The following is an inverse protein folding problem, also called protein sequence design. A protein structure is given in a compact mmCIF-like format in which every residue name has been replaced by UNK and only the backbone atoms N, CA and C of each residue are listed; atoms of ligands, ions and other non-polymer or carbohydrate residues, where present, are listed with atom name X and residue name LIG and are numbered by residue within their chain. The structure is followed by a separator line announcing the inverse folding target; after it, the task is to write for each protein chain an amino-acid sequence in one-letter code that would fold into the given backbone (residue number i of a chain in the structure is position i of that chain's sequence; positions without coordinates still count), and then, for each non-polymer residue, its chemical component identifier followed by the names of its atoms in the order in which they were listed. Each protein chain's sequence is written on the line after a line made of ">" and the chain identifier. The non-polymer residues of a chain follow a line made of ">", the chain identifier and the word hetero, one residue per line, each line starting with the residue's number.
data_IF_454661503747
#
_entry.id   IF_454661503747
#
_cell.length_a   1.000
_cell.length_b   1.000
_cell.length_c   1.000
_cell.angle_alpha   90.00
_cell.angle_beta   90.00
_cell.angle_gamma   90.00
#
_symmetry.space_group_name_H-M   'P 1'
#
loop_
_entity.id
_entity.type
_entity.pdbx_description
1 polymer ?
#
# COMPACT_ATOMS: atom_id res chain seq x y z
N UNK A 1 11.92 -18.25 48.52
CA UNK A 1 11.15 -18.03 46.99
C UNK A 1 12.11 -16.81 46.41
N UNK A 2 12.97 -17.73 45.10
CA UNK A 2 13.89 -16.86 44.72
C UNK A 2 13.55 -17.11 42.98
N UNK A 3 13.05 -16.70 42.54
CA UNK A 3 12.12 -17.10 41.32
C UNK A 3 13.30 -16.46 40.04
N UNK A 4 13.92 -16.86 39.38
CA UNK A 4 13.52 -16.86 38.23
C UNK A 4 14.59 -16.17 37.27
N UNK A 5 15.91 -16.21 36.68
CA UNK A 5 16.56 -15.56 35.46
C UNK A 5 17.27 -17.06 34.66
N UNK A 6 16.46 -16.80 33.87
CA UNK A 6 17.03 -17.21 32.00
C UNK A 6 17.76 -17.28 31.94
N UNK A 7 18.58 -18.70 31.40
CA UNK A 7 20.10 -18.63 30.56
C UNK A 7 19.32 -19.44 29.68
N UNK A 8 19.26 -19.19 28.35
CA UNK A 8 18.79 -19.90 27.24
C UNK A 8 20.41 -19.42 26.19
N UNK A 9 21.45 -19.48 26.38
CA UNK A 9 22.75 -19.30 25.26
C UNK A 9 23.48 -20.68 24.73
N UNK A 10 22.98 -20.99 23.80
CA UNK A 10 23.68 -21.41 22.65
C UNK A 10 24.85 -23.09 22.99
N UNK A 11 24.54 -23.82 22.27
CA UNK A 11 25.18 -25.06 21.79
C UNK A 11 24.21 -25.83 20.83
N UNK A 12 24.37 -26.01 19.89
CA UNK A 12 24.26 -27.21 18.68
C UNK A 12 25.11 -27.23 17.18
N UNK A 13 26.49 -27.13 16.95
CA UNK A 13 26.84 -27.41 15.83
C UNK A 13 26.80 -28.67 14.93
N UNK A 14 26.60 -28.96 14.23
CA UNK A 14 27.36 -29.19 12.89
C UNK A 14 26.27 -31.28 13.13
N UNK A 15 25.82 -31.19 11.60
CA UNK A 15 26.00 -32.37 10.99
C UNK A 15 24.96 -33.09 10.36
N UNK A 16 24.24 -33.21 9.18
CA UNK A 16 24.62 -34.38 8.27
C UNK A 16 24.16 -34.17 6.92
N UNK A 17 25.46 -34.82 6.10
CA UNK A 17 24.99 -34.68 4.98
C UNK A 17 24.26 -35.97 4.01
N UNK A 18 24.31 -35.69 3.22
CA UNK A 18 23.71 -36.88 1.91
C UNK A 18 22.18 -37.75 1.65
N UNK A 19 21.75 -37.30 1.34
CA UNK A 19 21.44 -38.53 -0.03
C UNK A 19 20.73 -37.64 -1.15
N UNK A 20 21.21 -38.19 -2.09
CA UNK A 20 21.08 -38.24 -3.87
C UNK A 20 20.01 -39.30 -4.15
N UNK A 21 18.70 -38.96 -4.55
CA UNK A 21 18.08 -39.67 -5.41
C UNK A 21 17.04 -39.00 -6.54
N UNK A 22 18.06 -39.33 -7.49
CA UNK A 22 17.16 -39.38 -9.06
C UNK A 22 15.79 -39.02 -9.46
N UNK A 23 15.80 -38.05 -10.51
CA UNK A 23 15.06 -38.18 -11.35
C UNK A 23 13.30 -38.82 -11.39
N UNK A 24 12.79 -37.77 -11.60
CA UNK A 24 11.65 -38.08 -12.40
C UNK A 24 11.25 -37.38 -13.23
N UNK A 25 10.68 -38.08 -14.27
CA UNK A 25 10.57 -37.46 -15.92
C UNK A 25 8.95 -37.27 -16.55
N UNK A 26 8.55 -36.65 -17.70
CA UNK A 26 6.91 -36.07 -17.68
C UNK A 26 6.47 -35.44 -17.00
N UNK A 27 5.48 -34.41 -17.45
CA UNK A 27 4.61 -34.26 -18.35
C UNK A 27 4.38 -32.45 -18.60
N UNK A 28 4.50 -31.98 -19.48
CA UNK A 28 4.31 -30.77 -19.87
C UNK A 28 2.27 -31.03 -19.95
N UNK A 29 1.28 -30.68 -19.02
CA UNK A 29 0.26 -30.70 -19.11
C UNK A 29 -0.38 -29.15 -19.54
N UNK A 30 -0.63 -29.06 -20.63
CA UNK A 30 -1.50 -27.78 -21.01
C UNK A 30 -3.00 -27.84 -21.17
N UNK A 31 -3.67 -27.18 -20.22
CA UNK A 31 -4.75 -27.11 -19.52
C UNK A 31 -5.38 -26.42 -20.25
N UNK A 32 -6.69 -26.85 -21.11
CA UNK A 32 -7.09 -25.72 -22.03
C UNK A 32 -8.37 -24.99 -22.04
N UNK A 33 -8.11 -23.83 -22.06
CA UNK A 33 -8.69 -22.74 -22.21
C UNK A 33 -10.64 -23.49 -22.52
N UNK A 34 -11.39 -23.21 -21.77
CA UNK A 34 -12.93 -23.21 -21.43
C UNK A 34 -13.46 -21.93 -21.23
N UNK A 35 -13.52 -22.07 -22.71
CA UNK A 35 -14.63 -20.34 -23.10
C UNK A 35 -15.90 -20.71 -22.09
N UNK A 36 -16.25 -20.19 -21.10
CA UNK A 36 -17.45 -20.41 -20.39
C UNK A 36 -18.15 -18.88 -20.23
N UNK A 37 -19.58 -18.71 -21.70
CA UNK A 37 -20.61 -18.37 -21.57
C UNK A 37 -20.99 -17.04 -21.11
N UNK A 38 -20.80 -15.92 -22.17
CA UNK A 38 -20.80 -14.43 -21.93
C UNK A 38 -23.08 -14.63 -21.50
N UNK A 39 -22.31 -13.85 -20.17
CA UNK A 39 -24.13 -13.13 -19.77
C UNK A 39 -24.21 -12.07 -20.41
N UNK A 40 -25.03 -12.32 -21.21
CA UNK A 40 -26.31 -11.19 -21.53
C UNK A 40 -26.50 -9.96 -20.44
N UNK A 41 -25.53 -9.17 -20.96
CA UNK A 41 -25.90 -7.81 -19.95
C UNK A 41 -27.13 -7.15 -21.01
N UNK A 42 -28.44 -7.31 -20.27
CA UNK A 42 -28.60 -6.64 -20.56
C UNK A 42 -29.67 -4.92 -20.01
N UNK A 43 -29.12 -4.10 -21.01
CA UNK A 43 -28.95 -2.93 -20.57
C UNK A 43 -31.05 -2.25 -20.72
N UNK A 44 -31.55 -2.67 -19.66
CA UNK A 44 -32.61 -1.70 -19.60
C UNK A 44 -31.93 -0.69 -18.47
N UNK A 45 -31.80 0.68 -18.50
CA UNK A 45 -31.39 2.20 -18.47
C UNK A 45 -32.35 2.12 -17.79
N UNK A 46 -33.09 2.30 -16.17
CA UNK A 46 -33.77 3.05 -15.48
C UNK A 46 -33.29 2.76 -14.04
N UNK A 47 -32.26 3.69 -13.91
CA UNK A 47 -32.27 3.87 -11.93
C UNK A 47 -32.69 3.40 -11.38
N UNK A 48 -31.76 2.51 -10.26
CA UNK A 48 -31.69 2.57 -9.02
C UNK A 48 -30.64 2.56 -8.47
N UNK A 49 -30.26 3.59 -7.90
CA UNK A 49 -29.64 4.04 -6.34
C UNK A 49 -28.39 4.04 -6.68
N UNK A 50 -27.89 5.74 -6.48
CA UNK A 50 -26.73 5.83 -5.67
C UNK A 50 -25.50 5.19 -4.74
N UNK A 51 -24.78 4.45 -5.59
CA UNK A 51 -24.23 3.29 -4.16
C UNK A 51 -23.02 4.50 -3.74
N UNK A 52 -24.10 5.06 -2.42
CA UNK A 52 -23.27 5.56 -1.60
C UNK A 52 -21.51 5.11 -1.15
N UNK A 53 -20.60 5.80 -1.29
CA UNK A 53 -19.14 5.64 -1.13
C UNK A 53 -19.16 4.57 0.68
N UNK A 54 -18.83 3.81 0.72
CA UNK A 54 -18.50 2.89 1.67
C UNK A 54 -17.14 3.12 1.94
N UNK A 55 -17.15 4.49 2.95
CA UNK A 55 -15.46 4.71 3.37
C UNK A 55 -15.22 3.65 4.07
N UNK A 56 -14.47 2.10 3.40
CA UNK A 56 -14.38 1.77 4.71
C UNK A 56 -12.78 1.68 4.67
N UNK A 57 -12.92 2.63 5.95
CA UNK A 57 -11.89 2.99 6.92
C UNK A 57 -11.51 1.36 7.65
N UNK A 58 -10.37 1.22 7.32
CA UNK A 58 -9.18 0.42 8.14
C UNK A 58 -9.30 0.65 9.15
N UNK A 59 -9.62 0.41 10.34
CA UNK A 59 -8.81 0.28 11.43
C UNK A 59 -8.01 0.03 11.72
N UNK A 60 -6.74 0.39 11.65
CA UNK A 60 -5.96 0.34 12.17
C UNK A 60 -4.66 1.05 12.07
N UNK A 61 -4.66 2.32 12.35
CA UNK A 61 -3.33 3.12 12.51
C UNK A 61 -3.93 4.09 13.33
N UNK A 62 -3.00 4.55 14.27
CA UNK A 62 -3.58 5.56 15.24
C UNK A 62 -3.09 7.27 14.78
N UNK A 63 -4.33 7.49 14.07
CA UNK A 63 -5.03 8.90 13.46
C UNK A 63 -4.71 8.59 11.90
N UNK A 64 -5.72 8.29 10.92
CA UNK A 64 -5.99 8.37 10.13
C UNK A 64 -6.39 9.76 9.86
N UNK A 65 -5.29 11.06 9.72
CA UNK A 65 -5.36 11.97 8.85
C UNK A 65 -6.13 12.36 7.94
N UNK A 66 -7.83 13.47 7.54
CA UNK A 66 -8.33 13.37 6.37
C UNK A 66 -6.89 14.09 5.85
N UNK A 67 -7.07 14.14 4.65
CA UNK A 67 -6.43 15.06 3.45
C UNK A 67 -6.58 16.28 3.20
N UNK A 68 -6.01 17.57 3.46
CA UNK A 68 -6.91 19.05 3.38
C UNK A 68 -6.48 19.39 1.85
N UNK A 69 -6.96 19.69 1.05
CA UNK A 69 -6.21 20.32 -0.49
C UNK A 69 -5.82 21.42 -0.65
N UNK A 70 -4.55 21.58 -0.52
CA UNK A 70 -3.87 22.84 -0.82
C UNK A 70 -4.20 23.56 -1.77
N UNK A 71 -4.73 25.21 -1.55
CA UNK A 71 -5.40 25.95 -3.01
C UNK A 71 -4.30 26.98 -2.74
N UNK A 72 -3.77 27.61 -4.10
CA UNK A 72 -2.79 28.35 -4.60
C UNK A 72 -2.82 29.48 -3.77
N UNK A 73 -1.61 30.25 -2.79
CA UNK A 73 -1.92 31.25 -1.87
C UNK A 73 -2.20 30.67 -0.43
N UNK A 74 -2.69 29.69 -0.04
CA UNK A 74 -2.63 29.32 1.23
C UNK A 74 -1.51 29.56 1.96
N UNK A 75 -1.18 29.84 3.15
CA UNK A 75 -0.44 30.02 4.04
C UNK A 75 -0.11 29.08 5.10
N UNK A 76 -0.40 27.27 5.05
CA UNK A 76 -0.19 26.52 6.10
C UNK A 76 0.85 26.63 7.14
N UNK A 77 0.50 26.96 8.63
CA UNK A 77 1.40 26.95 9.42
C UNK A 77 1.89 25.65 9.95
N UNK A 78 2.94 25.64 8.77
CA UNK A 78 4.10 24.98 8.70
C UNK A 78 5.46 25.07 10.00
N UNK A 79 5.43 23.88 10.67
CA UNK A 79 6.43 24.22 11.51
C UNK A 79 7.61 22.98 11.49
N UNK A 80 6.81 21.47 11.04
CA UNK A 80 8.23 20.55 10.82
C UNK A 80 7.16 19.73 9.27
N UNK A 81 8.44 19.55 8.29
CA UNK A 81 7.92 18.42 7.50
C UNK A 81 7.60 17.04 7.88
N UNK A 82 7.19 15.98 8.07
CA UNK A 82 7.19 14.80 8.65
C UNK A 82 7.59 13.89 7.14
N UNK A 83 6.82 14.02 6.37
CA UNK A 83 6.98 13.35 5.12
C UNK A 83 6.60 13.60 4.14
N UNK A 84 6.66 13.65 3.14
CA UNK A 84 6.19 13.62 1.42
C UNK A 84 6.30 12.52 0.22
N UNK A 85 4.92 12.55 0.39
CA UNK A 85 4.46 11.42 -0.63
C UNK A 85 4.35 11.66 -1.91
N UNK A 86 4.62 11.13 -3.33
CA UNK A 86 4.02 11.48 -4.60
C UNK A 86 4.90 10.45 -5.65
N UNK A 87 3.99 9.96 -6.57
CA UNK A 87 4.32 9.55 -7.82
C UNK A 87 5.35 9.83 -8.38
N UNK A 88 6.60 9.59 -8.41
CA UNK A 88 7.50 10.00 -8.92
C UNK A 88 8.24 9.47 -10.02
N UNK A 89 7.17 8.44 -10.37
CA UNK A 89 7.94 7.78 -11.79
C UNK A 89 7.10 8.26 -13.18
N UNK A 90 6.00 8.60 -13.37
CA UNK A 90 5.04 9.11 -14.26
C UNK A 90 5.43 10.48 -14.66
N UNK A 91 5.27 10.72 -15.70
CA UNK A 91 5.46 12.12 -16.52
C UNK A 91 4.15 12.84 -17.02
N UNK A 92 3.81 13.30 -15.59
CA UNK A 92 2.34 14.35 -15.42
C UNK A 92 2.46 14.78 -13.98
N UNK A 93 1.55 15.68 -14.27
CA UNK A 93 1.01 16.35 -12.87
C UNK A 93 0.72 15.43 -11.95
N UNK A 94 1.10 15.24 -10.74
CA UNK A 94 0.73 13.86 -10.01
C UNK A 94 0.23 14.65 -8.47
N UNK A 95 -1.00 13.83 -7.22
CA UNK A 95 -0.57 14.00 -6.41
C UNK A 95 -0.01 14.13 -5.20
N UNK A 96 0.60 15.03 -4.90
CA UNK A 96 1.93 14.90 -3.61
C UNK A 96 0.83 15.08 -2.19
N UNK A 97 1.21 13.97 -1.16
CA UNK A 97 0.91 14.34 0.50
C UNK A 97 1.85 14.86 1.22
N UNK A 98 1.85 15.51 1.90
CA UNK A 98 2.42 15.84 2.61
C UNK A 98 2.15 15.76 4.51
N UNK A 99 2.47 15.15 5.16
CA UNK A 99 2.23 14.84 6.52
C UNK A 99 3.14 16.08 7.42
N UNK A 100 2.56 16.82 8.11
CA UNK A 100 3.76 18.02 8.59
C UNK A 100 3.08 18.22 10.24
N UNK A 101 3.66 19.02 11.13
CA UNK A 101 3.06 19.67 12.09
C UNK A 101 2.91 21.32 12.31
N UNK A 102 2.71 21.51 12.71
CA UNK A 102 2.32 22.78 13.00
C UNK A 102 3.10 23.48 14.19
N UNK A 103 2.84 24.84 14.31
CA UNK A 103 2.98 25.09 15.23
C UNK A 103 2.73 24.63 16.84
N UNK A 104 1.39 24.29 17.36
CA UNK A 104 0.86 24.06 18.19
C UNK A 104 1.48 22.55 18.42
N UNK A 105 1.83 21.61 17.43
CA UNK A 105 1.97 20.71 18.03
C UNK A 105 1.33 19.52 17.05
N UNK A 106 0.00 20.23 16.08
CA UNK A 106 -0.68 19.03 15.71
C UNK A 106 -0.29 18.88 14.33
N UNK A 107 -0.75 17.76 14.10
CA UNK A 107 -0.20 16.91 12.59
C UNK A 107 -1.24 17.06 11.58
N UNK A 108 -1.04 17.45 10.34
CA UNK A 108 -1.95 17.60 9.24
C UNK A 108 -1.55 17.33 7.71
N UNK A 109 -2.23 16.04 7.15
CA UNK A 109 -1.91 15.71 5.51
C UNK A 109 -2.07 16.53 4.72
N UNK A 110 -1.67 17.39 3.93
CA UNK A 110 -1.97 18.25 2.96
C UNK A 110 -1.24 17.30 1.38
N UNK A 111 -2.90 17.84 0.76
CA UNK A 111 -2.60 17.14 -0.62
C UNK A 111 -2.58 18.01 -1.45
N UNK A 112 -1.19 18.58 -2.35
CA UNK A 112 -1.21 18.82 -3.73
C UNK A 112 -0.55 18.50 -4.69
N UNK A 113 -0.41 19.43 -5.82
CA UNK A 113 0.12 19.00 -6.94
C UNK A 113 1.23 19.43 -7.59
N UNK A 114 2.54 18.22 -7.89
CA UNK A 114 3.71 18.21 -8.04
C UNK A 114 4.06 18.09 -9.63
N UNK A 115 4.88 18.14 -10.35
CA UNK A 115 5.40 17.40 -11.48
C UNK A 115 6.14 15.82 -11.12
N UNK A 116 5.69 15.16 -11.75
CA UNK A 116 6.48 13.59 -11.66
C UNK A 116 7.64 13.60 -12.62
N UNK A 117 8.70 12.96 -11.78
CA UNK A 117 10.22 12.42 -12.21
C UNK A 117 10.07 11.60 -12.88
N UNK A 118 9.32 11.13 -14.10
CA UNK A 118 9.09 9.83 -14.97
C UNK A 118 9.82 10.88 -16.34
N UNK A 119 9.40 11.68 -16.94
CA UNK A 119 10.16 12.26 -17.78
C UNK A 119 11.39 12.10 -17.91
N UNK A 120 12.10 11.46 -18.89
CA UNK A 120 13.52 10.97 -19.49
C UNK A 120 13.21 11.36 -21.01
N UNK A 121 14.28 12.44 -21.18
CA UNK A 121 14.47 12.70 -22.64
C UNK A 121 15.09 12.02 -23.48
#
# INVERSE_FOLDING_TARGET
>A
MKNLATVMMVALPCLVMADVLQAGEEEVTTAPASVTTGTRFNLNTENIVSDKRDNVVDEGDPQALEAEEYHYGMKPDIKKVISVESDSTVCAVVPAYMLYEDSHGERHLLRYQVMGGGCRG
#
